data_IF_119484780918
#
_entry.id   IF_119484780918
#
_cell.length_a   1.000
_cell.length_b   1.000
_cell.length_c   1.000
_cell.angle_alpha   90.00
_cell.angle_beta   90.00
_cell.angle_gamma   90.00
#
_symmetry.space_group_name_H-M   'P 1'
#
loop_
_entity.id
_entity.type
_entity.pdbx_description
1 polymer ?
#
# COMPACT_ATOMS: atom_id res chain seq x y z
N UNK A 1 -29.16 -30.64 -3.88
CA UNK A 1 -28.95 -29.85 -3.04
C UNK A 1 -28.70 -28.46 -3.35
N UNK A 2 -29.35 -27.57 -2.44
CA UNK A 2 -29.67 -26.25 -2.99
C UNK A 2 -28.12 -25.72 -2.05
N UNK A 3 -27.70 -24.61 -2.50
CA UNK A 3 -26.53 -24.29 -1.64
C UNK A 3 -27.05 -22.91 -0.64
N UNK A 4 -28.30 -22.56 -0.73
CA UNK A 4 -29.23 -21.62 0.26
C UNK A 4 -29.47 -22.78 1.72
N UNK A 5 -29.49 -24.15 1.37
CA UNK A 5 -29.25 -25.00 2.67
C UNK A 5 -28.48 -25.33 3.02
N UNK A 6 -27.01 -24.61 2.75
CA UNK A 6 -25.82 -24.70 3.67
C UNK A 6 -25.44 -23.88 5.21
N UNK A 7 -25.06 -24.71 6.21
CA UNK A 7 -25.13 -23.51 7.26
C UNK A 7 -24.66 -22.68 7.02
N UNK A 8 -23.91 -21.27 7.88
CA UNK A 8 -23.50 -20.57 7.90
C UNK A 8 -22.27 -20.30 7.73
N UNK A 9 -21.75 -20.97 8.70
CA UNK A 9 -20.28 -21.88 9.18
C UNK A 9 -19.47 -21.81 7.87
N UNK A 10 -20.23 -22.58 7.39
CA UNK A 10 -19.38 -23.52 6.14
C UNK A 10 -19.87 -22.45 4.73
N UNK A 11 -20.37 -21.62 4.92
CA UNK A 11 -20.18 -20.12 3.76
C UNK A 11 -19.52 -19.03 3.98
N UNK A 12 -19.58 -19.06 5.18
CA UNK A 12 -18.38 -17.87 5.73
C UNK A 12 -16.54 -18.60 5.58
N UNK A 13 -16.74 -20.04 5.74
CA UNK A 13 -15.09 -20.59 5.82
C UNK A 13 -15.12 -20.57 3.77
N UNK A 14 -15.81 -20.83 3.12
CA UNK A 14 -15.67 -20.21 1.85
C UNK A 14 -15.53 -19.16 1.18
N UNK A 15 -16.41 -18.30 2.07
CA UNK A 15 -15.79 -16.80 1.52
C UNK A 15 -14.39 -16.65 2.18
N UNK A 16 -13.42 -16.93 3.07
CA UNK A 16 -12.51 -16.97 3.00
C UNK A 16 -11.69 -17.12 1.96
N UNK A 17 -12.39 -17.52 0.77
CA UNK A 17 -10.97 -17.66 -0.30
C UNK A 17 -11.39 -17.02 -1.76
N UNK A 18 -12.06 -16.10 -1.03
CA UNK A 18 -12.78 -15.31 -2.02
C UNK A 18 -11.88 -13.52 -1.40
N UNK A 19 -11.81 -12.69 -2.58
CA UNK A 19 -11.57 -11.46 -2.48
C UNK A 19 -12.66 -10.63 -1.86
N UNK A 20 -13.03 -9.50 -1.44
CA UNK A 20 -14.14 -8.43 -1.84
C UNK A 20 -14.89 -8.72 -2.54
N UNK A 21 -14.31 -8.05 -3.91
CA UNK A 21 -15.09 -8.24 -5.09
C UNK A 21 -15.78 -9.61 -5.44
N UNK A 22 -14.67 -10.50 -5.26
CA UNK A 22 -15.45 -11.54 -6.04
C UNK A 22 -16.43 -12.17 -5.09
N UNK A 23 -16.66 -12.04 -3.98
CA UNK A 23 -18.04 -11.84 -3.00
C UNK A 23 -19.18 -11.15 -3.36
N UNK A 24 -18.85 -9.89 -3.82
CA UNK A 24 -19.91 -9.05 -4.16
C UNK A 24 -19.86 -9.74 -5.54
N UNK A 25 -19.93 -9.90 -6.03
CA UNK A 25 -19.84 -10.25 -7.92
C UNK A 25 -20.30 -11.67 -7.71
N UNK A 26 -20.08 -12.68 -6.85
CA UNK A 26 -20.83 -13.96 -6.72
C UNK A 26 -21.92 -14.16 -6.16
N UNK A 27 -22.10 -13.45 -4.71
CA UNK A 27 -23.03 -13.88 -3.63
C UNK A 27 -23.62 -12.79 -3.59
N UNK A 28 -23.44 -11.48 -4.16
CA UNK A 28 -24.58 -10.08 -3.88
C UNK A 28 -25.30 -10.11 -4.20
N UNK A 29 -26.78 -9.79 -3.82
CA UNK A 29 -27.99 -10.08 -4.94
C UNK A 29 -28.36 -11.51 -4.94
N UNK A 30 -28.04 -12.32 -4.25
CA UNK A 30 -28.37 -13.81 -4.50
C UNK A 30 -29.64 -13.91 -4.27
N UNK A 31 -29.36 -14.00 -3.07
CA UNK A 31 -30.58 -13.90 -1.84
C UNK A 31 -30.01 -12.34 -0.46
N UNK A 32 -31.01 -13.01 0.21
CA UNK A 32 -30.77 -11.55 1.14
C UNK A 32 -30.00 -11.98 2.70
N UNK A 33 -30.08 -13.76 2.89
CA UNK A 33 -29.50 -14.54 3.70
C UNK A 33 -27.39 -14.36 3.46
N UNK A 34 -27.26 -14.17 1.86
CA UNK A 34 -26.03 -13.96 1.81
C UNK A 34 -25.96 -12.35 1.32
N UNK A 35 -26.55 -11.43 1.23
CA UNK A 35 -26.35 -9.95 1.70
C UNK A 35 -26.03 -9.88 2.87
N UNK A 36 -26.85 -10.35 3.92
CA UNK A 36 -25.98 -10.47 5.54
C UNK A 36 -25.06 -11.06 5.95
N UNK A 37 -24.88 -11.82 5.56
CA UNK A 37 -23.66 -12.86 5.76
C UNK A 37 -22.49 -11.85 5.07
N UNK A 38 -22.12 -11.24 3.96
CA UNK A 38 -21.19 -10.75 3.33
C UNK A 38 -21.23 -9.46 3.82
N UNK A 39 -21.86 -8.73 4.42
CA UNK A 39 -22.02 -7.46 5.46
C UNK A 39 -21.76 -7.86 6.40
N UNK A 40 -21.91 -8.69 7.25
CA UNK A 40 -21.79 -9.39 8.17
C UNK A 40 -19.79 -9.66 8.60
N UNK A 41 -19.33 -10.38 7.65
CA UNK A 41 -18.15 -10.62 7.15
C UNK A 41 -17.06 -9.43 6.61
N UNK A 42 -17.85 -8.80 5.80
CA UNK A 42 -17.40 -7.70 5.37
C UNK A 42 -16.10 -6.96 5.97
N UNK A 43 -15.95 -6.78 7.46
CA UNK A 43 -14.56 -5.78 8.29
C UNK A 43 -13.74 -6.51 8.06
N UNK A 44 -13.24 -8.02 7.22
CA UNK A 44 -12.13 -8.61 7.11
C UNK A 44 -11.63 -8.46 5.90
N UNK A 45 -12.49 -8.27 5.03
CA UNK A 45 -11.85 -8.95 3.33
C UNK A 45 -11.13 -6.96 2.91
N UNK A 46 -10.30 -7.70 1.70
CA UNK A 46 -9.35 -6.61 0.82
C UNK A 46 -10.38 -6.53 -0.46
N UNK A 47 -10.32 -5.39 -0.75
CA UNK A 47 -10.58 -5.21 -2.25
C UNK A 47 -9.45 -5.22 -3.20
N UNK A 48 -9.10 -5.97 -3.73
CA UNK A 48 -8.43 -6.33 -5.25
C UNK A 48 -8.83 -5.66 -6.53
N UNK A 49 -8.96 -4.46 -6.39
CA UNK A 49 -9.05 -4.01 -7.90
C UNK A 49 -7.91 -4.31 -9.11
N UNK A 50 -6.95 -5.03 -8.97
CA UNK A 50 -6.13 -5.43 -9.95
C UNK A 50 -6.50 -6.34 -11.31
N UNK A 51 -6.67 -6.16 -12.16
CA UNK A 51 -7.21 -7.10 -13.16
C UNK A 51 -8.73 -6.81 -13.69
N UNK A 52 -9.48 -6.11 -12.41
CA UNK A 52 -11.14 -6.31 -12.87
C UNK A 52 -10.88 -5.30 -14.01
N UNK A 53 -12.41 -5.74 -14.77
CA UNK A 53 -13.13 -5.53 -15.68
C UNK A 53 -12.89 -3.74 -15.60
N UNK A 54 -13.15 -2.79 -16.29
CA UNK A 54 -13.63 -1.67 -16.13
C UNK A 54 -15.63 -1.43 -15.47
N UNK A 55 -16.10 -1.91 -16.17
CA UNK A 55 -17.58 -2.02 -16.09
C UNK A 55 -17.65 -2.30 -14.64
N UNK A 56 -17.06 -3.42 -14.16
CA UNK A 56 -17.39 -3.66 -12.56
C UNK A 56 -16.50 -2.85 -11.53
N UNK A 57 -15.38 -2.48 -12.28
CA UNK A 57 -14.78 -1.71 -11.24
C UNK A 57 -15.42 -0.29 -11.14
N UNK A 58 -16.87 0.26 -12.22
CA UNK A 58 -17.56 1.77 -12.30
C UNK A 58 -18.64 0.94 -11.25
N UNK A 59 -19.08 0.08 -11.82
CA UNK A 59 -20.18 -0.19 -10.60
C UNK A 59 -19.88 -0.50 -9.18
N UNK A 60 -18.91 -1.26 -8.87
CA UNK A 60 -18.25 -1.22 -7.22
C UNK A 60 -18.58 0.09 -7.21
N UNK A 61 -17.17 1.16 -7.54
CA UNK A 61 -16.78 2.05 -7.05
C UNK A 61 -18.05 3.23 -7.14
N UNK A 62 -19.13 2.90 -7.85
CA UNK A 62 -20.24 3.71 -7.80
C UNK A 62 -21.69 3.62 -7.22
N UNK A 63 -21.92 2.44 -6.91
CA UNK A 63 -23.17 1.68 -6.47
C UNK A 63 -22.75 1.35 -4.86
N UNK A 64 -21.34 0.12 -4.47
CA UNK A 64 -21.37 -0.02 -3.38
C UNK A 64 -20.15 0.05 -2.69
N UNK A 65 -18.81 0.61 -3.29
CA UNK A 65 -17.48 1.06 -2.49
C UNK A 65 -17.82 2.15 -1.14
N UNK A 66 -19.01 3.32 -1.81
CA UNK A 66 -19.18 4.22 -0.88
C UNK A 66 -20.16 3.81 0.27
N UNK A 67 -20.80 2.35 0.32
CA UNK A 67 -21.86 2.49 1.75
C UNK A 67 -20.80 1.73 2.34
N UNK A 68 -19.83 1.00 2.14
CA UNK A 68 -18.84 -0.17 2.67
C UNK A 68 -17.12 0.72 3.03
N UNK A 69 -17.24 1.71 2.72
CA UNK A 69 -16.03 2.37 3.13
C UNK A 69 -15.34 2.43 4.22
N UNK A 70 -16.12 2.26 5.97
CA UNK A 70 -16.16 2.64 6.91
C UNK A 70 -15.74 0.46 7.71
N UNK A 71 -16.25 -0.05 7.15
CA UNK A 71 -15.91 -1.78 6.83
C UNK A 71 -14.73 -2.32 5.84
N UNK A 72 -14.25 -1.05 5.21
CA UNK A 72 -13.00 -1.85 4.39
C UNK A 72 -11.89 -2.19 5.16
N UNK A 73 -11.07 -3.47 5.15
CA UNK A 73 -9.96 -3.70 6.39
C UNK A 73 -9.07 -3.20 4.97
N UNK A 74 -9.33 -3.53 3.76
CA UNK A 74 -7.71 -3.93 2.95
C UNK A 74 -8.31 -3.20 1.64
N UNK A 75 -7.22 -2.20 0.33
CA UNK A 75 -7.38 -1.85 -0.08
C UNK A 75 -6.18 -2.23 -1.23
N UNK A 76 -6.19 -2.83 -2.69
CA UNK A 76 -5.22 -2.83 -3.19
C UNK A 76 -5.85 -2.58 -4.81
N UNK A 77 -4.81 -1.60 -5.46
CA UNK A 77 -5.29 -1.07 -6.50
C UNK A 77 -3.67 -1.41 -7.59
N UNK A 78 -3.78 -1.48 -9.27
CA UNK A 78 -2.80 -1.79 -9.58
C UNK A 78 -3.05 -0.70 -11.03
N UNK A 79 -2.56 -0.02 -11.68
CA UNK A 79 -2.36 0.25 -12.95
C UNK A 79 -2.07 -0.65 -13.47
N UNK A 80 -2.69 -0.96 -14.78
CA UNK A 80 -2.40 -1.84 -15.88
C UNK A 80 -2.25 -1.51 -17.25
N UNK A 81 -1.48 -2.00 -17.84
CA UNK A 81 -1.45 -1.20 -19.27
C UNK A 81 -3.27 -1.19 -19.93
N UNK A 82 -4.03 -2.44 -19.91
CA UNK A 82 -5.31 -2.63 -20.00
C UNK A 82 -6.40 -1.48 -19.31
N UNK A 83 -5.93 -0.97 -18.43
CA UNK A 83 -6.68 0.35 -17.57
C UNK A 83 -6.35 1.04 -16.98
N UNK A 84 -5.26 1.86 -17.82
CA UNK A 84 -4.47 2.99 -17.16
C UNK A 84 -5.76 4.00 -17.08
N UNK A 85 -4.97 5.26 -15.70
CA UNK A 85 -5.72 5.73 -15.21
C UNK A 85 -6.59 5.51 -14.04
N UNK A 86 -6.80 4.16 -13.71
CA UNK A 86 -7.71 3.51 -12.80
C UNK A 86 -7.92 4.45 -11.66
N UNK A 87 -6.60 4.85 -11.24
CA UNK A 87 -6.40 5.31 -9.96
C UNK A 87 -7.35 6.74 -9.98
N UNK A 88 -7.04 6.96 -10.63
CA UNK A 88 -7.58 8.64 -11.74
C UNK A 88 -9.05 8.53 -10.90
N UNK A 89 -9.61 7.50 -11.83
CA UNK A 89 -11.24 7.25 -11.48
C UNK A 89 -11.44 6.38 -10.08
N UNK A 90 -10.49 6.13 -9.42
CA UNK A 90 -11.36 5.49 -8.34
C UNK A 90 -11.09 7.02 -7.47
N UNK A 91 -10.38 8.25 -7.34
CA UNK A 91 -10.34 9.01 -7.00
C UNK A 91 -11.64 10.03 -7.16
N UNK A 92 -12.22 9.94 -8.70
CA UNK A 92 -13.49 10.47 -8.91
C UNK A 92 -14.66 10.19 -8.15
N UNK A 93 -14.76 8.98 -7.91
CA UNK A 93 -15.86 8.14 -6.90
C UNK A 93 -15.42 8.63 -5.60
N UNK A 94 -13.83 8.29 -5.33
CA UNK A 94 -14.21 8.57 -3.96
C UNK A 94 -12.85 8.94 -3.81
N UNK A 95 -13.37 10.79 -3.41
CA UNK A 95 -12.69 11.96 -3.52
C UNK A 95 -11.38 12.06 -2.29
N UNK A 96 -11.94 11.40 -0.94
CA UNK A 96 -10.85 11.64 -0.12
C UNK A 96 -10.72 9.66 0.63
N UNK A 97 -9.58 9.84 1.17
CA UNK A 97 -9.47 8.36 2.09
C UNK A 97 -10.12 8.67 3.61
N UNK A 98 -11.08 9.62 4.08
CA UNK A 98 -11.43 10.00 5.14
C UNK A 98 -12.31 8.98 5.69
N UNK A 99 -13.21 8.54 4.88
CA UNK A 99 -14.11 7.73 4.94
C UNK A 99 -14.00 6.31 5.10
N UNK A 100 -12.69 5.80 4.85
CA UNK A 100 -11.67 4.20 5.13
C UNK A 100 -11.28 4.23 6.68
N UNK A 101 -12.10 4.75 7.46
CA UNK A 101 -11.99 4.78 8.95
C UNK A 101 -10.96 2.82 9.48
N UNK A 102 -11.64 2.27 9.25
CA UNK A 102 -11.57 1.02 9.28
C UNK A 102 -10.22 0.14 8.59
N UNK A 103 -9.53 1.33 7.54
CA UNK A 103 -8.49 0.59 6.73
C UNK A 103 -7.46 0.66 7.80
N UNK A 104 -6.27 -1.07 7.12
CA UNK A 104 -5.59 -1.22 8.14
C UNK A 104 -4.34 -1.96 6.35
N UNK A 105 -4.58 -1.93 5.51
CA UNK A 105 -3.87 -2.37 4.82
C UNK A 105 -4.51 -1.23 3.30
N UNK A 106 -3.01 -0.54 2.76
CA UNK A 106 -3.32 0.29 1.72
C UNK A 106 -2.19 -0.66 0.44
N UNK A 107 -2.85 -1.28 -0.73
CA UNK A 107 -1.39 -1.15 -1.53
C UNK A 107 -2.12 -0.46 -2.90
N UNK A 108 -1.11 0.41 -3.38
CA UNK A 108 -1.17 0.87 -4.62
C UNK A 108 -0.28 1.05 -5.44
N UNK A 109 -0.20 -0.05 -6.27
CA UNK A 109 0.97 -0.87 -7.75
C UNK A 109 1.01 0.31 -9.00
N UNK A 110 2.03 0.20 -9.89
CA UNK A 110 2.00 0.93 -10.80
C UNK A 110 1.76 1.96 -11.03
N UNK A 111 1.70 3.42 -10.35
CA UNK A 111 1.35 4.58 -10.30
C UNK A 111 2.05 5.30 -11.07
N UNK A 112 1.70 5.75 -12.47
CA UNK A 112 2.30 6.36 -13.60
C UNK A 112 2.01 7.74 -13.50
N UNK A 113 1.00 8.08 -12.81
CA UNK A 113 0.84 9.98 -12.92
C UNK A 113 1.51 10.78 -11.05
N UNK A 114 2.38 11.15 -11.49
CA UNK A 114 3.00 11.92 -10.25
C UNK A 114 1.85 12.66 -9.19
N UNK A 115 0.67 13.38 -10.13
CA UNK A 115 -0.17 14.12 -9.61
C UNK A 115 -0.93 12.88 -8.79
N UNK A 116 -1.85 12.16 -9.06
CA UNK A 116 -1.91 11.07 -8.04
C UNK A 116 -1.41 10.19 -7.33
N UNK A 117 -0.18 10.39 -7.32
CA UNK A 117 0.91 10.15 -6.29
C UNK A 117 0.55 11.14 -5.24
N UNK A 118 1.00 12.29 -5.60
CA UNK A 118 0.93 13.32 -4.61
C UNK A 118 -0.42 13.71 -4.03
N UNK A 119 -1.44 13.26 -4.22
CA UNK A 119 -3.17 13.22 -3.93
C UNK A 119 -3.17 12.06 -2.75
N UNK A 120 -2.56 10.63 -3.05
CA UNK A 120 -2.49 9.89 -2.83
C UNK A 120 -2.10 9.99 -0.99
N UNK A 121 -0.41 10.33 -1.33
CA UNK A 121 0.42 11.07 0.01
C UNK A 121 -0.42 11.90 0.96
N UNK A 122 -0.88 13.14 -0.01
CA UNK A 122 -2.04 13.52 0.65
C UNK A 122 -3.11 13.40 1.40
N UNK A 123 -3.58 12.42 1.27
CA UNK A 123 -4.85 11.47 1.62
C UNK A 123 -4.47 10.80 2.89
N UNK A 124 -3.40 9.93 3.01
CA UNK A 124 -2.77 9.29 3.75
C UNK A 124 -2.93 9.52 5.14
N UNK A 125 -2.63 10.94 5.48
CA UNK A 125 -3.25 11.28 7.19
C UNK A 125 -4.35 10.73 7.83
N UNK A 126 -5.23 10.34 6.81
CA UNK A 126 -6.65 10.73 7.20
C UNK A 126 -7.02 8.92 7.66
N UNK A 127 -6.03 8.45 7.18
CA UNK A 127 -5.85 6.83 7.59
C UNK A 127 -5.14 6.38 9.27
N UNK A 128 -5.73 7.05 9.78
CA UNK A 128 -5.41 7.20 11.00
C UNK A 128 -5.09 5.11 11.90
N UNK A 129 -5.32 3.88 10.84
CA UNK A 129 -5.66 2.34 11.70
C UNK A 129 -4.66 2.23 10.31
N UNK A 130 -3.93 2.95 9.18
CA UNK A 130 -3.23 2.22 8.24
C UNK A 130 -1.71 1.39 9.27
N UNK A 131 -1.71 0.15 9.32
CA UNK A 131 -0.51 -0.40 9.24
C UNK A 131 -0.01 -1.37 7.70
N UNK A 132 -0.40 -1.41 7.30
CA UNK A 132 0.62 -1.31 5.53
C UNK A 132 0.11 -0.79 4.85
N UNK A 133 1.46 -0.44 4.50
CA UNK A 133 1.86 0.29 2.91
C UNK A 133 2.59 -0.06 1.82
N UNK A 134 1.90 -0.40 1.00
CA UNK A 134 2.75 -0.18 -0.45
C UNK A 134 2.51 0.41 -1.42
N UNK A 135 3.39 1.08 -2.00
CA UNK A 135 3.58 2.19 -3.04
C UNK A 135 4.67 1.41 -4.13
N UNK A 136 4.23 1.68 -4.97
CA UNK A 136 4.99 0.90 -6.42
C UNK A 136 4.21 2.54 -7.26
N UNK A 137 5.48 3.32 -7.82
CA UNK A 137 5.10 4.03 -8.99
C UNK A 137 6.69 4.49 -9.89
N UNK A 138 5.99 4.85 -11.12
CA UNK A 138 7.15 5.52 -12.12
C UNK A 138 6.91 7.15 -12.48
N UNK A 139 8.24 7.46 -11.89
CA UNK A 139 8.31 8.69 -11.59
C UNK A 139 8.47 9.69 -12.99
N UNK A 140 7.28 9.85 -13.68
CA UNK A 140 6.91 10.68 -14.59
C UNK A 140 7.88 12.37 -14.56
N UNK A 141 8.29 12.60 -15.45
CA UNK A 141 8.82 14.03 -15.58
C UNK A 141 8.25 15.19 -15.14
N UNK A 142 6.88 14.92 -15.42
CA UNK A 142 6.20 16.07 -15.99
C UNK A 142 5.69 16.98 -14.29
N UNK A 143 5.61 16.25 -13.15
CA UNK A 143 6.14 17.02 -11.66
C UNK A 143 7.15 16.63 -10.59
N UNK A 144 7.91 17.75 -10.21
CA UNK A 144 8.40 17.80 -8.95
C UNK A 144 7.68 17.00 -7.96
N UNK A 145 8.25 15.86 -7.43
CA UNK A 145 7.31 15.67 -5.88
C UNK A 145 9.17 15.86 -5.26
N UNK A 146 8.62 16.16 -4.02
CA UNK A 146 9.39 16.39 -2.83
C UNK A 146 9.02 15.08 -2.10
N UNK A 147 10.40 14.34 -2.23
CA UNK A 147 10.11 13.13 -1.86
C UNK A 147 10.98 13.19 -0.16
N UNK A 148 10.62 14.47 0.18
CA UNK A 148 11.31 14.92 1.78
C UNK A 148 10.10 14.79 2.34
N UNK A 149 9.18 15.70 2.07
CA UNK A 149 7.50 15.46 2.48
C UNK A 149 6.60 14.11 2.72
N UNK A 150 7.17 13.61 1.31
CA UNK A 150 6.52 12.48 1.29
C UNK A 150 6.66 11.46 2.47
N UNK A 151 7.93 11.24 2.55
CA UNK A 151 8.47 10.41 3.57
C UNK A 151 8.29 10.99 4.56
N UNK A 152 8.31 12.13 5.55
CA UNK A 152 8.15 12.73 6.30
C UNK A 152 6.54 12.65 6.55
N UNK A 153 5.70 12.13 5.37
CA UNK A 153 4.36 11.96 5.84
C UNK A 153 3.83 10.59 6.13
N UNK A 154 4.97 9.51 5.43
CA UNK A 154 4.73 8.59 5.51
C UNK A 154 5.12 7.80 6.98
N UNK A 155 6.17 8.24 7.60
CA UNK A 155 6.91 7.86 8.72
C UNK A 155 6.51 8.78 9.86
N UNK A 156 5.07 9.51 9.58
CA UNK A 156 4.49 10.12 10.81
C UNK A 156 3.03 9.48 10.90
N UNK A 157 3.09 8.28 10.00
CA UNK A 157 1.63 7.62 10.26
C UNK A 157 1.63 6.79 11.89
N UNK A 158 0.84 7.11 12.54
CA UNK A 158 0.67 6.56 13.97
C UNK A 158 1.15 5.08 14.19
N UNK A 159 0.57 4.68 13.05
CA UNK A 159 0.24 2.94 13.42
C UNK A 159 0.83 2.06 12.38
N UNK A 160 1.82 3.10 11.45
CA UNK A 160 2.14 2.10 10.49
C UNK A 160 3.32 1.04 10.58
N UNK A 161 3.05 -0.26 10.51
CA UNK A 161 4.40 -1.00 11.08
C UNK A 161 5.09 -2.00 10.09
N UNK A 162 4.34 -1.57 9.01
CA UNK A 162 4.67 -2.75 7.41
C UNK A 162 4.89 -1.19 5.97
N UNK A 163 6.09 -1.27 5.67
CA UNK A 163 5.98 0.16 4.81
C UNK A 163 6.86 -0.17 3.32
N UNK A 164 6.47 -0.57 2.42
CA UNK A 164 7.13 -1.00 0.91
C UNK A 164 7.21 0.53 0.18
N UNK A 165 8.02 1.15 -0.56
CA UNK A 165 8.19 1.88 -1.61
C UNK A 165 8.60 1.15 -2.97
N UNK A 166 8.58 1.41 -3.87
CA UNK A 166 8.97 0.93 -5.25
C UNK A 166 8.99 2.27 -5.82
N UNK A 167 9.97 3.48 -6.04
CA UNK A 167 9.94 4.08 -7.17
C UNK A 167 11.00 4.00 -7.96
N UNK A 168 10.20 3.60 -9.21
CA UNK A 168 11.30 3.85 -10.75
C UNK A 168 11.18 5.14 -11.19
N UNK A 169 12.17 6.28 -10.97
CA UNK A 169 12.52 7.24 -11.56
C UNK A 169 13.68 7.15 -12.97
N UNK A 170 13.46 8.07 -13.70
CA UNK A 170 14.19 8.22 -14.94
C UNK A 170 15.71 9.19 -14.49
N UNK A 171 16.58 8.12 -14.15
CA UNK A 171 17.74 8.77 -13.31
C UNK A 171 17.93 8.50 -11.60
N UNK A 172 19.06 7.50 -11.50
CA UNK A 172 18.87 7.39 -9.56
C UNK A 172 18.68 8.64 -8.86
N UNK A 173 17.67 8.91 -8.50
CA UNK A 173 17.47 9.84 -7.07
C UNK A 173 17.67 9.13 -5.98
N UNK A 174 18.75 9.94 -4.87
CA UNK A 174 19.10 9.45 -3.56
C UNK A 174 17.92 9.52 -2.79
N UNK A 175 17.73 8.19 -1.76
CA UNK A 175 16.36 8.41 -0.88
C UNK A 175 16.89 9.49 -0.24
N UNK A 176 15.17 10.62 0.24
CA UNK A 176 15.54 11.32 1.34
C UNK A 176 15.69 10.64 2.66
N UNK A 177 16.40 10.60 3.39
CA UNK A 177 15.92 10.34 5.17
C UNK A 177 14.84 11.07 5.59
N UNK A 178 13.67 10.72 6.08
CA UNK A 178 12.97 11.11 6.87
C UNK A 178 13.29 12.55 7.80
N UNK A 179 13.01 13.36 8.12
CA UNK A 179 13.37 14.06 9.30
C UNK A 179 12.18 13.66 10.51
N UNK A 180 11.07 13.01 10.31
CA UNK A 180 10.15 12.77 11.02
C UNK A 180 10.15 11.29 11.70
N UNK A 181 10.30 10.93 12.90
CA UNK A 181 10.64 10.02 13.97
C UNK A 181 9.61 8.84 13.88
N UNK A 182 9.70 7.72 13.25
CA UNK A 182 8.05 6.94 13.11
C UNK A 182 8.21 6.35 14.16
N UNK A 183 6.14 5.70 15.08
CA UNK A 183 6.11 5.64 16.15
C UNK A 183 5.99 4.22 16.23
N UNK A 184 6.27 3.39 15.02
CA UNK A 184 5.45 2.45 14.99
C UNK A 184 6.44 1.26 13.73
N UNK A 185 6.45 1.70 12.72
CA UNK A 185 7.85 1.35 11.60
C UNK A 185 8.47 -0.14 12.13
N UNK A 186 8.12 -1.23 11.39
CA UNK A 186 9.00 -1.97 12.13
C UNK A 186 9.63 -3.04 10.79
N UNK A 187 9.00 -2.67 9.09
CA UNK A 187 9.45 -3.37 8.41
C UNK A 187 9.32 -2.54 7.41
N UNK A 188 10.71 -1.78 6.75
CA UNK A 188 10.50 -1.13 5.59
C UNK A 188 11.68 -1.45 4.38
N UNK A 189 10.92 -2.23 3.34
CA UNK A 189 11.41 -2.00 2.09
C UNK A 189 11.17 -1.01 1.10
N UNK A 190 12.24 -0.80 0.55
CA UNK A 190 12.69 0.56 -0.47
C UNK A 190 13.69 -0.05 -2.17
N UNK A 191 12.84 -0.09 -2.96
CA UNK A 191 13.20 -0.34 -4.09
C UNK A 191 13.53 0.52 -5.05
N UNK A 192 14.22 0.41 -6.15
CA UNK A 192 14.81 1.74 -6.89
C UNK A 192 15.02 2.56 -6.26
N UNK A 193 15.75 3.00 -5.17
CA UNK A 193 16.30 3.63 -4.20
C UNK A 193 18.01 3.86 -4.08
N UNK A 194 18.08 4.65 -4.22
CA UNK A 194 20.03 5.12 -3.89
C UNK A 194 20.11 5.18 -2.44
N UNK A 195 20.49 4.70 -1.51
CA UNK A 195 20.95 4.87 -0.28
C UNK A 195 22.73 5.16 0.07
N UNK A 196 22.93 5.77 0.76
CA UNK A 196 24.51 5.94 1.01
C UNK A 196 24.35 4.88 2.61
N UNK A 197 25.33 4.42 2.92
CA UNK A 197 25.33 3.66 3.82
C UNK A 197 25.53 4.66 5.00
N UNK A 198 25.76 5.82 5.28
CA UNK A 198 25.53 6.88 6.32
C UNK A 198 24.77 7.36 6.60
N UNK A 199 23.55 7.10 5.57
CA UNK A 199 22.07 7.88 5.34
C UNK A 199 21.18 6.09 6.20
N UNK A 200 21.80 4.96 6.12
CA UNK A 200 21.41 4.13 6.97
C UNK A 200 21.45 4.26 8.62
N UNK A 201 22.48 5.02 9.03
CA UNK A 201 22.19 5.59 10.40
C UNK A 201 21.75 6.18 10.94
N UNK A 202 21.39 7.33 10.19
CA UNK A 202 20.15 8.46 9.99
C UNK A 202 19.13 7.82 10.20
N UNK A 203 18.47 6.36 9.20
CA UNK A 203 17.01 6.33 9.10
C UNK A 203 16.75 5.03 10.50
N UNK A 204 17.92 4.36 10.35
CA UNK A 204 17.62 4.05 12.00
C UNK A 204 17.40 4.47 13.14
N UNK A 205 18.11 6.12 13.23
CA UNK A 205 17.51 6.76 14.41
C UNK A 205 16.01 7.76 13.98
N UNK A 206 16.04 7.10 12.83
CA UNK A 206 14.55 7.92 12.44
C UNK A 206 13.46 6.68 12.90
N UNK A 207 14.23 5.32 12.65
CA UNK A 207 12.73 4.41 13.16
C UNK A 207 13.81 3.21 13.97
N UNK A 208 13.59 3.84 14.97
CA UNK A 208 13.72 3.11 16.12
C UNK A 208 13.28 1.87 16.56
N UNK A 209 12.02 1.45 16.22
CA UNK A 209 11.69 -0.08 16.01
C UNK A 209 11.73 -0.54 14.92
N UNK A 210 12.34 -0.86 13.97
CA UNK A 210 12.92 -1.20 12.91
C UNK A 210 13.58 -2.76 13.33
N UNK A 211 12.97 -3.62 12.30
CA UNK A 211 13.36 -4.35 12.84
C UNK A 211 14.04 -5.66 11.53
N UNK A 212 13.20 -4.83 10.30
CA UNK A 212 13.52 -5.69 8.94
C UNK A 212 13.42 -4.41 8.48
N UNK A 213 14.66 -4.48 7.36
CA UNK A 213 15.01 -3.44 6.13
C UNK A 213 15.35 -4.07 5.25
N UNK A 214 14.85 -4.18 4.16
CA UNK A 214 15.23 -4.11 2.93
C UNK A 214 15.22 -3.00 1.89
N UNK A 215 16.08 -3.14 1.09
CA UNK A 215 17.25 -2.27 0.07
C UNK A 215 17.40 -2.82 -1.05
N UNK A 216 16.74 -2.27 -2.08
CA UNK A 216 17.11 -3.17 -4.12
C UNK A 216 17.36 -1.61 -4.02
N UNK A 217 18.98 -1.76 -4.50
CA UNK A 217 19.72 -0.60 -4.95
C UNK A 217 20.35 -0.45 -6.23
N UNK A 218 20.47 0.33 -6.96
CA UNK A 218 21.37 0.61 -8.60
C UNK A 218 22.53 1.17 -7.00
N UNK A 219 23.84 0.40 -7.25
CA UNK A 219 24.86 0.82 -6.56
C UNK A 219 26.04 1.89 -7.34
N UNK A 220 26.15 2.97 -6.98
CA UNK A 220 27.24 4.13 -7.59
C UNK A 220 28.39 3.56 -6.33
N UNK A 221 29.82 3.56 -7.07
CA UNK A 221 30.87 2.83 -7.42
C UNK A 221 31.82 3.29 -5.88
N UNK A 222 31.24 3.87 -5.00
CA UNK A 222 32.23 4.38 -3.82
C UNK A 222 31.81 4.03 -2.61
N UNK A 223 32.03 2.59 -2.23
CA UNK A 223 31.98 1.92 -0.83
C UNK A 223 33.91 2.49 -0.39
N UNK A 224 33.60 3.41 0.64
CA UNK A 224 34.34 4.00 1.68
C UNK A 224 35.09 2.24 2.55
N UNK A 225 35.50 1.89 2.60
CA UNK A 225 35.95 0.45 3.12
C UNK A 225 36.24 0.44 5.00
N UNK A 226 35.46 1.89 5.46
CA UNK A 226 36.19 1.65 6.81
C UNK A 226 34.79 2.16 7.84
N UNK A 227 33.44 1.87 6.87
CA UNK A 227 31.93 2.32 7.53
C UNK A 227 31.44 1.37 9.00
N UNK A 228 31.76 1.44 10.06
CA UNK A 228 31.26 0.80 11.61
C UNK A 228 29.81 0.86 11.49
N UNK A 229 29.22 -0.45 11.17
CA UNK A 229 27.87 -0.69 11.34
C UNK A 229 27.23 -0.94 12.83
N UNK A 230 27.44 -0.10 14.00
CA UNK A 230 27.44 -0.79 14.78
C UNK A 230 25.82 -0.60 15.42
N UNK A 231 24.84 0.25 13.89
CA UNK A 231 23.45 0.90 14.03
C UNK A 231 23.09 -0.29 14.07
N UNK A 232 22.89 -1.05 12.61
CA UNK A 232 22.42 -2.29 12.73
C UNK A 232 22.10 -3.92 13.22
N UNK A 233 22.55 -3.20 14.36
CA UNK A 233 22.66 -4.56 15.63
C UNK A 233 21.14 -4.90 16.00
N UNK A 234 20.48 -3.95 15.98
CA UNK A 234 18.89 -3.90 16.33
C UNK A 234 18.15 -4.33 15.21
N UNK A 235 18.56 -4.63 13.69
CA UNK A 235 17.83 -5.31 13.29
C UNK A 235 18.10 -6.98 13.22
N UNK A 236 16.75 -7.68 12.88
CA UNK A 236 16.47 -8.70 12.91
C UNK A 236 16.93 -9.80 11.71
N UNK A 237 16.32 -8.69 10.44
CA UNK A 237 17.29 -9.14 9.20
C UNK A 237 17.30 -7.82 7.89
N UNK A 238 18.56 -8.03 7.69
CA UNK A 238 19.28 -7.10 6.57
C UNK A 238 19.03 -7.48 5.30
N UNK A 239 18.52 -6.98 4.37
CA UNK A 239 18.21 -7.97 2.69
C UNK A 239 19.22 -6.26 2.28
N UNK A 240 20.39 -6.69 1.41
CA UNK A 240 20.56 -5.69 0.78
C UNK A 240 21.50 -6.15 -0.75
N UNK A 241 20.22 -5.95 -1.57
CA UNK A 241 20.18 -7.10 -2.75
C UNK A 241 21.18 -5.74 -3.96
N UNK A 242 22.06 -6.19 -4.28
CA UNK A 242 22.85 -5.00 -5.20
C UNK A 242 22.62 -5.67 -6.53
N UNK A 243 21.83 -4.70 -7.82
CA UNK A 243 21.55 -5.25 -9.03
C UNK A 243 22.96 -4.79 -9.74
N UNK A 244 23.45 -5.67 -10.47
CA UNK A 244 24.62 -5.29 -11.16
C UNK A 244 23.66 -4.65 -12.47
N UNK A 245 24.51 -4.27 -13.37
CA UNK A 245 24.07 -3.69 -14.77
C UNK A 245 25.75 -3.20 -15.26
#
# INVERSE_FOLDING_TARGET
MNIESLANEILLDVFDYFNGIDLFHTFYVLNTRFNLLICKQYPLHCFTFCGIKKSQFDELCQQHIPRLTNRVYGLSCAECDWNPGQMDLFFTYIPSFEQFSGLRSLSLQNITSSKTLIKVIQELPYLLNLMHLTIDCYSAREYFIDFQWMNDTIWSLPKLRICSLTIHAIGSRNFCIPTKISPSLRSVELTSFKLHINQIDQLMKNTPHLKYLSIYTEISSAMNDDYNLSSLSTLTNLDMCMGYI
#
